data_IF_347986173792
#
_entry.id   IF_347986173792
#
_cell.length_a   1.000
_cell.length_b   1.000
_cell.length_c   1.000
_cell.angle_alpha   90.00
_cell.angle_beta   90.00
_cell.angle_gamma   90.00
#
_symmetry.space_group_name_H-M   'P 1'
#
loop_
_entity.id
_entity.type
_entity.pdbx_description
1 polymer ?
#
# COMPACT_ATOMS: atom_id res chain seq x y z
N UNK A 1 6.07 2.06 -11.79
CA UNK A 1 5.62 3.00 -10.96
C UNK A 1 4.50 2.95 -10.19
N UNK A 2 4.56 2.89 -8.70
CA UNK A 2 3.38 2.37 -8.55
C UNK A 2 2.17 3.23 -7.70
N UNK A 3 1.32 3.13 -8.07
CA UNK A 3 -0.34 4.09 -7.81
C UNK A 3 -0.90 3.60 -6.78
N UNK A 4 -1.81 4.04 -5.74
CA UNK A 4 -2.72 3.90 -4.79
C UNK A 4 -3.94 4.19 -4.98
N UNK A 5 -4.79 3.56 -4.86
CA UNK A 5 -6.52 4.43 -5.23
C UNK A 5 -7.06 3.50 -4.14
N UNK A 6 -7.94 4.65 -3.39
CA UNK A 6 -8.70 4.25 -2.18
C UNK A 6 -10.51 4.47 -2.78
N UNK A 7 -10.73 3.47 -2.82
CA UNK A 7 -12.03 3.34 -2.69
C UNK A 7 -13.23 3.27 -1.81
N UNK A 8 -14.39 3.31 -1.52
CA UNK A 8 -15.12 3.26 -1.06
C UNK A 8 -15.06 1.59 0.11
N UNK A 9 -14.70 0.25 -0.88
CA UNK A 9 -14.66 -1.10 -0.61
C UNK A 9 -13.25 -1.69 -0.52
N UNK A 10 -12.55 -1.04 -1.49
CA UNK A 10 -11.37 -1.89 -1.60
C UNK A 10 -10.23 -0.62 -1.99
N UNK A 11 -8.80 -0.81 -1.82
CA UNK A 11 -7.99 -0.78 -2.39
C UNK A 11 -7.28 -0.99 -3.50
N UNK A 12 -7.44 -0.45 -4.42
CA UNK A 12 -6.59 -0.70 -5.81
C UNK A 12 -4.66 -0.44 -5.70
N UNK A 13 -4.07 -1.59 -6.17
CA UNK A 13 -2.83 -1.09 -6.41
C UNK A 13 -2.50 -1.06 -8.17
N UNK A 14 -2.02 -0.02 -8.17
CA UNK A 14 -1.40 -0.14 -9.67
C UNK A 14 0.08 -0.32 -10.04
N UNK A 15 0.42 -1.32 -10.55
CA UNK A 15 2.01 -1.33 -10.54
C UNK A 15 2.28 -1.42 -12.42
N UNK A 16 3.00 -0.56 -12.66
CA UNK A 16 3.32 -0.50 -14.14
C UNK A 16 5.06 -1.43 -14.23
N UNK A 17 4.69 -2.51 -15.04
CA UNK A 17 5.77 -3.40 -15.08
C UNK A 17 6.46 -3.34 -16.41
N UNK A 18 7.85 -3.94 -16.23
CA UNK A 18 8.72 -4.19 -17.44
C UNK A 18 9.52 -2.43 -18.04
N UNK A 19 10.34 -2.56 -18.45
CA UNK A 19 10.86 -1.67 -19.27
C UNK A 19 10.14 -0.64 -19.29
N UNK A 20 9.57 -0.28 -20.45
CA UNK A 20 8.15 0.19 -21.38
C UNK A 20 7.30 0.51 -20.61
N UNK A 21 7.04 0.25 -19.63
CA UNK A 21 5.71 0.56 -18.68
C UNK A 21 4.46 -0.23 -19.56
N UNK A 22 4.56 -0.95 -20.83
CA UNK A 22 3.13 -1.61 -21.49
C UNK A 22 2.58 -2.73 -20.74
N UNK A 23 3.21 -3.29 -19.35
CA UNK A 23 3.12 -4.19 -18.81
C UNK A 23 1.89 -3.82 -17.29
N UNK A 24 0.79 -3.66 -17.27
CA UNK A 24 0.64 -3.23 -15.85
C UNK A 24 -0.51 -4.00 -14.91
N UNK A 25 -0.22 -4.01 -13.76
CA UNK A 25 -0.84 -4.79 -12.98
C UNK A 25 -2.04 -4.36 -12.11
N UNK A 26 -3.11 -4.60 -11.76
CA UNK A 26 -4.11 -4.17 -11.02
C UNK A 26 -4.36 -5.22 -10.25
N UNK A 27 -4.15 -4.76 -8.96
CA UNK A 27 -4.78 -5.66 -7.73
C UNK A 27 -5.92 -4.68 -6.98
N UNK A 28 -6.95 -5.51 -6.53
CA UNK A 28 -7.93 -4.99 -5.84
C UNK A 28 -7.86 -6.12 -4.63
N UNK A 29 -7.81 -5.10 -3.57
CA UNK A 29 -7.65 -5.73 -2.16
C UNK A 29 -8.89 -5.37 -1.38
N UNK A 30 -9.72 -5.81 -1.42
CA UNK A 30 -10.95 -5.80 -0.25
C UNK A 30 -10.73 -5.38 0.82
N UNK A 31 -11.39 -3.94 1.79
CA UNK A 31 -11.00 -3.85 2.75
C UNK A 31 -10.86 -5.28 4.05
N UNK A 32 -12.02 -5.24 3.97
CA UNK A 32 -12.09 -6.75 4.78
C UNK A 32 -11.40 -8.17 4.73
N UNK A 33 -10.79 -8.00 3.40
CA UNK A 33 -9.51 -9.18 3.86
C UNK A 33 -8.43 -8.79 4.24
N UNK A 34 -8.03 -7.13 4.74
CA UNK A 34 -6.81 -6.80 4.96
C UNK A 34 -6.91 -7.23 6.80
N UNK A 35 -6.16 -7.68 7.48
CA UNK A 35 -6.18 -8.49 8.62
C UNK A 35 -4.80 -7.51 9.31
N UNK A 36 -3.81 -6.89 8.76
CA UNK A 36 -3.07 -5.81 9.31
C UNK A 36 -2.26 -4.80 8.40
N UNK A 37 -2.22 -4.00 8.86
CA UNK A 37 -1.25 -3.40 8.04
C UNK A 37 -0.39 -2.38 8.79
N UNK A 38 0.67 -1.88 8.24
CA UNK A 38 2.31 -1.65 9.23
C UNK A 38 2.63 -0.39 7.63
N UNK A 39 3.05 0.96 8.26
CA UNK A 39 3.65 2.08 7.71
C UNK A 39 5.29 2.05 8.18
N UNK A 40 6.19 1.55 7.84
CA UNK A 40 7.56 1.67 8.17
C UNK A 40 7.97 2.61 7.58
N UNK A 41 8.95 3.32 8.29
CA UNK A 41 9.50 4.82 7.86
C UNK A 41 11.29 4.47 7.94
N UNK A 42 11.73 4.56 7.42
CA UNK A 42 13.62 4.36 7.70
C UNK A 42 14.32 6.00 8.47
N UNK A 43 15.26 5.53 8.59
CA UNK A 43 15.41 6.44 9.61
C UNK A 43 16.46 7.71 8.77
N UNK A 44 17.25 8.53 9.31
CA UNK A 44 17.71 9.63 9.32
C UNK A 44 17.95 10.15 8.09
N UNK A 45 18.07 9.62 6.74
CA UNK A 45 18.08 10.18 5.71
C UNK A 45 17.75 10.17 4.93
N UNK A 46 16.86 8.50 5.11
CA UNK A 46 16.22 8.01 4.18
C UNK A 46 14.84 8.49 3.60
N UNK A 47 14.41 8.81 2.66
CA UNK A 47 13.36 9.41 2.16
C UNK A 47 12.19 8.46 1.97
N UNK A 48 12.44 7.21 1.62
CA UNK A 48 11.58 6.14 1.70
C UNK A 48 10.44 5.45 2.37
N UNK A 49 9.51 5.58 2.50
CA UNK A 49 8.57 4.92 3.75
C UNK A 49 8.11 3.20 2.93
N UNK A 50 7.88 2.56 3.68
CA UNK A 50 7.32 1.40 3.39
C UNK A 50 5.71 0.82 4.08
N UNK A 51 5.06 0.59 3.16
CA UNK A 51 3.74 0.16 3.68
C UNK A 51 3.20 -1.25 3.37
N UNK A 52 3.46 -1.64 4.32
CA UNK A 52 3.12 -3.43 4.05
C UNK A 52 1.61 -4.18 4.34
N UNK A 53 1.01 -4.59 3.85
CA UNK A 53 -0.54 -5.19 4.05
C UNK A 53 -0.69 -6.55 4.04
N UNK A 54 -1.25 -7.18 4.99
CA UNK A 54 -1.19 -8.69 5.43
C UNK A 54 -2.59 -9.07 4.93
N UNK A 55 -3.03 -9.62 4.56
CA UNK A 55 -4.39 -10.75 3.85
C UNK A 55 -4.42 -11.90 4.82
N UNK A 56 -5.40 -12.46 5.47
CA UNK A 56 -6.11 -13.17 5.90
C UNK A 56 -5.14 -13.94 6.97
N UNK A 57 -4.66 -13.05 7.90
CA UNK A 57 -3.68 -13.55 8.57
C UNK A 57 -2.73 -14.30 7.82
N UNK A 58 -1.96 -14.37 7.18
CA UNK A 58 -0.51 -14.40 6.88
C UNK A 58 0.65 -14.65 7.46
N UNK A 59 1.84 -14.93 7.92
CA UNK A 59 2.73 -14.65 8.34
C UNK A 59 3.25 -13.59 7.60
N UNK A 60 3.67 -13.69 6.29
CA UNK A 60 4.37 -12.63 5.50
C UNK A 60 3.50 -11.70 4.94
N UNK A 61 4.09 -10.25 4.47
CA UNK A 61 3.28 -9.16 4.00
C UNK A 61 2.73 -9.58 2.48
N UNK A 62 1.41 -9.48 2.18
CA UNK A 62 0.96 -10.29 1.03
C UNK A 62 1.41 -9.02 -0.02
N UNK A 63 1.15 -7.35 0.47
CA UNK A 63 1.96 -6.60 -0.38
C UNK A 63 2.43 -5.72 0.02
N UNK A 64 4.15 -5.13 -0.13
CA UNK A 64 4.49 -4.30 0.35
C UNK A 64 5.13 -3.56 -0.94
N UNK A 65 4.88 -2.04 -0.47
CA UNK A 65 5.14 -0.87 -1.10
C UNK A 65 5.84 0.22 -0.63
N UNK A 66 6.89 0.37 -1.78
CA UNK A 66 7.56 1.63 -1.22
C UNK A 66 6.93 3.28 -1.85
N UNK A 67 7.09 3.90 -0.27
CA UNK A 67 6.84 5.47 -1.40
C UNK A 67 8.20 5.77 -1.09
N UNK A 68 8.25 7.51 -1.13
CA UNK A 68 8.77 8.37 -1.02
C UNK A 68 8.61 9.21 0.46
N UNK A 69 9.30 9.86 1.05
CA UNK A 69 8.87 10.32 2.65
C UNK A 69 8.09 11.70 1.84
N UNK A 70 8.64 12.10 0.95
CA UNK A 70 7.79 13.57 0.48
C UNK A 70 6.39 13.06 0.25
N UNK A 71 5.53 11.82 0.27
CA UNK A 71 4.49 11.62 -0.31
C UNK A 71 3.99 11.74 1.38
N UNK A 72 2.27 12.01 1.28
CA UNK A 72 2.00 12.36 2.86
C UNK A 72 1.73 10.66 3.21
N UNK A 73 2.53 10.43 3.95
CA UNK A 73 2.53 9.09 4.46
C UNK A 73 1.80 8.67 5.96
N UNK A 74 1.02 9.94 6.48
CA UNK A 74 0.24 10.01 7.21
C UNK A 74 -1.25 9.71 6.94
N UNK A 75 -1.17 10.90 5.68
CA UNK A 75 -2.71 10.67 4.90
C UNK A 75 -2.89 9.11 4.36
N UNK A 76 -1.69 8.54 4.45
CA UNK A 76 -2.41 7.43 4.05
C UNK A 76 -2.41 6.01 4.32
N UNK A 77 -1.93 6.55 5.53
CA UNK A 77 -2.00 5.78 6.75
C UNK A 77 -3.15 5.62 7.72
N UNK A 78 -3.50 6.65 7.63
CA UNK A 78 -5.22 7.70 8.27
C UNK A 78 -6.43 6.99 7.20
N UNK A 79 -6.06 7.29 6.13
CA UNK A 79 -6.98 6.98 4.93
C UNK A 79 -7.66 5.22 4.85
N UNK A 80 -6.48 4.24 4.76
CA UNK A 80 -6.17 3.25 5.16
C UNK A 80 -6.93 2.47 6.54
N UNK A 81 -6.40 2.97 8.03
CA UNK A 81 -7.27 2.88 8.73
C UNK A 81 -8.73 3.30 8.92
N UNK A 82 -8.98 4.27 8.20
CA UNK A 82 -10.31 4.35 8.39
C UNK A 82 -11.22 3.50 7.51
N UNK A 83 -10.24 3.13 6.58
CA UNK A 83 -11.15 2.19 5.74
C UNK A 83 -11.40 0.47 6.17
N UNK A 84 -10.14 0.36 7.06
CA UNK A 84 -9.83 -1.12 7.50
C UNK A 84 -10.88 -1.38 8.81
N UNK A 85 -10.53 -0.16 9.61
CA UNK A 85 -11.12 -0.39 11.13
C UNK A 85 -12.38 0.36 11.36
N UNK A 86 -13.11 0.66 9.96
CA UNK A 86 -14.25 1.04 10.79
C UNK A 86 -15.21 0.06 11.15
#
# INVERSE_FOLDING_TARGET
RDLIVFTDKRLILVDKQGITGKKVDYKSIPYKSISLFSVETSGHFDLDAELKIWISSAELPSVSLQFRKDKDIVAIQQALAAAVLS
#
